data_IF_086499757724
#
_entry.id   IF_086499757724
#
_cell.length_a   1.000
_cell.length_b   1.000
_cell.length_c   1.000
_cell.angle_alpha   90.00
_cell.angle_beta   90.00
_cell.angle_gamma   90.00
#
_symmetry.space_group_name_H-M   'P 1'
#
loop_
_entity.id
_entity.type
_entity.pdbx_description
1 polymer ?
#
# COMPACT_ATOMS: atom_id res chain seq x y z
N UNK A 1 -34.16 -20.10 -16.01
CA UNK A 1 -34.60 -18.81 -15.35
C UNK A 1 -33.00 -17.54 -15.41
N UNK A 2 -33.14 -17.10 -16.04
CA UNK A 2 -31.83 -16.32 -15.90
C UNK A 2 -31.57 -15.53 -14.55
N UNK A 3 -30.89 -15.12 -13.92
CA UNK A 3 -30.47 -14.49 -12.69
C UNK A 3 -30.25 -13.10 -13.30
N UNK A 4 -31.39 -11.98 -13.32
CA UNK A 4 -30.26 -10.42 -13.88
C UNK A 4 -30.27 -10.51 -12.48
N UNK A 5 -28.29 -10.49 -12.48
CA UNK A 5 -27.66 -9.54 -11.20
C UNK A 5 -27.75 -7.93 -11.21
N UNK A 6 -28.57 -7.59 -10.68
CA UNK A 6 -28.45 -5.90 -10.46
C UNK A 6 -26.83 -5.23 -10.21
N UNK A 7 -26.93 -4.74 -11.49
CA UNK A 7 -25.36 -4.10 -11.41
C UNK A 7 -25.49 -2.88 -9.89
N UNK A 8 -24.22 -2.78 -9.29
CA UNK A 8 -24.11 -2.00 -8.58
C UNK A 8 -24.47 -0.98 -9.07
N UNK A 9 -25.41 0.59 -8.56
CA UNK A 9 -25.22 1.76 -8.75
C UNK A 9 -23.98 2.11 -8.47
N UNK A 10 -23.36 2.86 -9.23
CA UNK A 10 -22.11 3.49 -9.02
C UNK A 10 -21.96 4.20 -8.09
N UNK A 11 -20.80 3.22 -7.05
CA UNK A 11 -20.41 3.69 -5.42
C UNK A 11 -20.19 5.62 -5.50
N UNK A 12 -20.88 6.35 -5.47
CA UNK A 12 -20.89 7.25 -4.86
C UNK A 12 -19.53 7.62 -4.20
N UNK A 13 -18.54 7.77 -4.97
CA UNK A 13 -17.04 8.14 -3.94
C UNK A 13 -16.50 9.19 -3.63
N UNK A 14 -17.56 9.82 -2.24
CA UNK A 14 -17.52 10.76 -1.57
C UNK A 14 -15.98 10.43 -1.32
N UNK A 15 -15.06 11.52 -2.12
CA UNK A 15 -13.46 11.30 -1.61
C UNK A 15 -13.35 11.73 -0.24
N UNK A 16 -13.72 10.28 0.61
CA UNK A 16 -13.38 10.88 2.18
C UNK A 16 -11.42 11.15 1.64
N UNK A 17 -11.17 12.14 1.58
CA UNK A 17 -10.22 12.35 2.22
C UNK A 17 -9.41 11.46 3.76
N UNK A 18 -8.39 10.49 3.50
CA UNK A 18 -8.14 9.94 4.72
C UNK A 18 -8.15 10.65 5.60
N UNK A 19 -8.49 10.30 7.07
CA UNK A 19 -8.77 11.32 7.98
C UNK A 19 -7.35 10.84 8.71
N UNK A 20 -6.69 11.72 9.20
CA UNK A 20 -5.35 11.83 9.64
C UNK A 20 -6.03 11.53 10.97
N UNK A 21 -4.86 9.97 10.71
CA UNK A 21 -5.51 9.21 11.84
C UNK A 21 -4.28 8.86 13.07
N UNK A 22 -4.73 8.60 14.57
CA UNK A 22 -3.53 8.29 15.21
C UNK A 22 -2.46 7.65 15.13
N UNK A 23 -2.41 6.52 14.04
CA UNK A 23 -1.07 6.19 13.07
C UNK A 23 -0.36 6.83 12.86
N UNK A 24 -1.36 7.39 11.80
CA UNK A 24 -0.16 8.75 11.17
C UNK A 24 1.19 9.43 12.22
N UNK A 25 -0.28 10.13 13.28
CA UNK A 25 0.92 10.55 14.19
C UNK A 25 2.40 9.81 14.82
N UNK A 26 1.62 8.62 15.22
CA UNK A 26 2.45 7.36 15.26
C UNK A 26 4.14 7.37 14.72
N UNK A 27 3.55 7.70 12.98
CA UNK A 27 4.68 7.41 12.14
C UNK A 27 5.59 8.77 11.74
N UNK A 28 5.22 9.31 11.86
CA UNK A 28 5.78 10.97 11.75
C UNK A 28 6.59 11.12 13.14
N UNK A 29 6.08 10.29 14.21
CA UNK A 29 7.03 10.59 15.45
C UNK A 29 8.39 9.55 15.40
N UNK A 30 7.57 8.18 14.65
CA UNK A 30 8.61 7.27 14.52
C UNK A 30 9.64 7.58 13.10
N UNK A 31 9.20 8.25 12.34
CA UNK A 31 9.68 8.97 10.95
C UNK A 31 10.97 9.81 11.70
N UNK A 32 10.73 10.77 12.17
CA UNK A 32 12.29 11.42 13.36
C UNK A 32 12.91 10.75 13.77
N UNK A 33 12.73 9.80 13.99
CA UNK A 33 14.03 9.25 15.06
C UNK A 33 14.13 8.23 14.08
N UNK A 34 14.01 7.69 13.36
CA UNK A 34 14.59 6.90 11.91
C UNK A 34 15.65 7.74 11.27
N UNK A 35 14.92 9.26 10.83
CA UNK A 35 16.14 10.01 10.24
C UNK A 35 17.27 10.69 11.31
N UNK A 36 17.08 10.79 12.67
CA UNK A 36 18.38 11.06 13.46
C UNK A 36 18.82 9.74 13.21
N UNK A 37 18.48 8.21 13.63
CA UNK A 37 19.38 7.13 14.13
C UNK A 37 19.90 6.62 12.24
N UNK A 38 19.74 7.11 11.28
CA UNK A 38 19.69 7.05 10.25
C UNK A 38 21.16 8.24 9.66
N UNK A 39 20.75 9.06 10.13
CA UNK A 39 22.21 9.86 9.94
C UNK A 39 23.28 9.44 10.24
N UNK A 40 23.85 8.59 11.12
CA UNK A 40 24.36 8.03 12.05
C UNK A 40 24.87 6.90 10.88
N UNK A 41 24.49 6.63 9.79
CA UNK A 41 25.11 5.26 9.13
C UNK A 41 25.51 6.11 7.51
N UNK A 42 25.03 7.44 6.86
CA UNK A 42 25.31 7.99 5.90
C UNK A 42 26.87 8.90 6.26
N UNK A 43 27.45 8.37 5.06
CA UNK A 43 29.16 9.15 4.86
C UNK A 43 28.87 10.88 4.72
N UNK A 44 29.59 11.49 5.84
CA UNK A 44 29.23 13.10 5.16
C UNK A 44 28.96 13.25 3.70
N UNK A 45 30.01 13.04 2.79
CA UNK A 45 29.99 13.06 1.41
C UNK A 45 28.31 13.06 0.93
N UNK A 46 27.85 12.21 1.33
CA UNK A 46 26.38 12.13 1.13
C UNK A 46 25.29 12.82 1.61
N UNK A 47 25.91 13.93 3.34
CA UNK A 47 24.75 14.24 3.74
C UNK A 47 23.83 15.01 3.00
N UNK A 48 24.70 15.91 2.22
CA UNK A 48 23.67 16.78 1.89
C UNK A 48 22.52 16.40 0.82
N UNK A 49 22.64 15.33 -0.39
CA UNK A 49 21.44 14.82 -0.54
C UNK A 49 20.53 13.80 0.33
N UNK A 50 21.11 13.45 1.03
CA UNK A 50 20.38 12.56 2.41
C UNK A 50 19.22 13.06 2.98
N UNK A 51 19.85 15.23 3.58
CA UNK A 51 18.88 15.93 3.93
C UNK A 51 18.08 16.59 2.96
N UNK A 52 18.51 16.51 2.05
CA UNK A 52 17.45 16.88 1.01
C UNK A 52 16.33 15.92 0.48
N UNK A 53 16.55 14.77 0.32
CA UNK A 53 16.35 13.45 0.08
C UNK A 53 14.95 12.63 1.16
N UNK A 54 15.46 13.08 2.20
CA UNK A 54 14.80 12.66 3.42
C UNK A 54 13.28 13.37 3.67
N UNK A 55 12.98 14.41 3.82
CA UNK A 55 11.83 15.21 3.46
C UNK A 55 11.12 14.91 2.30
N UNK A 56 11.50 14.49 0.96
CA UNK A 56 10.92 14.50 -0.10
C UNK A 56 10.59 12.90 0.03
N UNK A 57 11.36 11.96 0.25
CA UNK A 57 10.56 10.27 0.61
C UNK A 57 9.08 10.12 1.91
N UNK A 58 9.54 11.08 2.64
CA UNK A 58 7.99 11.39 3.38
C UNK A 58 7.31 12.48 3.01
N UNK A 59 7.46 12.94 2.44
CA UNK A 59 6.05 13.39 1.65
C UNK A 59 5.49 12.89 0.47
N UNK A 60 6.56 11.77 0.00
CA UNK A 60 5.98 11.15 -1.08
C UNK A 60 5.19 9.82 -0.23
N UNK A 61 5.54 9.47 0.68
CA UNK A 61 5.21 8.18 1.75
C UNK A 61 3.69 8.86 2.04
N UNK A 62 3.59 9.61 3.09
CA UNK A 62 2.15 10.37 3.34
C UNK A 62 1.31 10.71 2.62
N UNK A 63 1.83 11.24 1.51
CA UNK A 63 1.01 11.57 0.22
C UNK A 63 -0.19 10.42 0.38
N UNK A 64 -1.87 10.78 -0.30
CA UNK A 64 -2.76 10.10 -0.76
C UNK A 64 -2.18 9.50 -1.70
N UNK A 65 -2.60 8.34 -1.84
CA UNK A 65 -2.64 7.26 -2.77
C UNK A 65 -3.93 7.28 -3.98
N UNK A 66 -3.53 6.85 -4.90
CA UNK A 66 -5.01 6.84 -5.48
C UNK A 66 -5.90 5.46 -5.51
N UNK A 67 -5.50 5.46 -4.60
CA UNK A 67 -6.80 3.88 -3.69
C UNK A 67 -7.52 4.55 -2.60
N UNK A 68 -8.58 4.93 -2.63
CA UNK A 68 -9.85 5.51 -1.51
C UNK A 68 -9.67 4.81 -0.10
N UNK A 69 -9.17 6.31 0.74
CA UNK A 69 -8.64 6.12 2.22
C UNK A 69 -7.68 5.49 2.40
N UNK A 70 -6.55 5.19 1.38
CA UNK A 70 -4.86 5.01 1.98
C UNK A 70 -3.79 6.08 1.37
N UNK A 71 -3.15 5.85 2.24
CA UNK A 71 -1.93 6.58 1.99
C UNK A 71 -0.98 5.70 0.87
N UNK A 72 0.19 6.26 0.65
CA UNK A 72 0.95 5.10 -0.06
C UNK A 72 1.77 4.59 0.83
N UNK A 73 2.04 4.55 1.77
CA UNK A 73 3.01 4.31 3.11
C UNK A 73 2.01 2.27 2.82
N UNK A 74 0.75 2.74 3.35
CA UNK A 74 0.00 1.28 3.17
C UNK A 74 -0.52 0.87 2.17
N UNK A 75 -0.04 1.59 1.03
CA UNK A 75 -0.16 0.64 -0.56
C UNK A 75 1.08 -0.29 -0.53
N UNK A 76 2.15 0.69 0.01
CA UNK A 76 3.68 -0.28 -0.67
C UNK A 76 3.46 -1.53 0.85
N UNK A 77 3.60 -1.12 1.86
CA UNK A 77 3.44 -2.15 3.03
C UNK A 77 2.72 -3.18 2.30
N UNK A 78 1.29 -3.06 1.62
CA UNK A 78 0.65 -4.35 1.42
C UNK A 78 1.13 -4.73 -0.05
N UNK A 79 1.97 -4.24 -0.79
CA UNK A 79 2.40 -4.73 -2.46
C UNK A 79 3.67 -5.50 -1.61
N UNK A 80 4.50 -5.09 -0.19
CA UNK A 80 5.53 -5.56 -0.18
C UNK A 80 5.24 -6.81 0.79
N UNK A 81 4.27 -7.01 1.47
CA UNK A 81 3.89 -7.90 2.19
C UNK A 81 2.27 -9.29 1.09
N UNK A 82 2.50 -8.26 0.19
CA UNK A 82 1.78 -9.29 -0.74
C UNK A 82 2.08 -11.02 -1.19
N UNK A 83 1.53 -12.14 -0.52
CA UNK A 83 1.70 -13.26 -0.86
C UNK A 83 1.86 -13.75 -2.08
N UNK A 84 3.06 -13.85 -3.10
CA UNK A 84 2.92 -14.60 -4.07
C UNK A 84 2.38 -15.68 -4.63
N UNK A 85 1.33 -16.05 -3.95
CA UNK A 85 0.65 -17.47 -4.74
C UNK A 85 0.30 -17.31 -5.92
N UNK A 86 0.83 -18.10 -6.68
CA UNK A 86 -0.17 -18.43 -8.16
C UNK A 86 -0.97 -19.25 -7.87
N UNK A 87 -2.17 -19.60 -7.63
CA UNK A 87 -3.31 -20.48 -7.97
C UNK A 87 -3.63 -21.19 -9.39
N UNK A 88 -2.90 -22.59 -9.21
CA UNK A 88 -3.03 -22.99 -10.06
C UNK A 88 -4.44 -23.68 -10.53
N UNK A 89 -5.03 -23.64 -11.42
CA UNK A 89 -6.56 -24.17 -11.75
C UNK A 89 -6.39 -25.89 -11.36
N UNK A 90 -7.65 -26.34 -10.64
CA UNK A 90 -7.98 -27.33 -10.45
C UNK A 90 -8.26 -28.02 -11.54
N UNK A 91 -7.54 -28.86 -12.18
CA UNK A 91 -8.00 -29.53 -13.53
C UNK A 91 -9.37 -30.84 -13.13
N UNK A 92 -10.42 -30.58 -13.15
CA UNK A 92 -11.05 -31.17 -12.56
C UNK A 92 -11.10 -32.53 -13.55
N UNK A 93 -11.34 -34.25 -13.03
CA UNK A 93 -10.60 -35.23 -13.56
C UNK A 93 -11.79 -35.44 -14.38
N UNK A 94 -11.98 -35.78 -16.16
CA UNK A 94 -12.63 -35.90 -16.61
C UNK A 94 -13.33 -37.26 -16.32
N UNK A 95 -14.37 -37.05 -16.08
CA UNK A 95 -15.73 -38.37 -15.88
C UNK A 95 -16.01 -38.55 -17.34
N UNK A 96 -14.75 -39.74 -17.44
CA UNK A 96 -15.17 -40.89 -18.49
C UNK A 96 -14.12 -42.47 -18.27
N UNK A 97 -14.86 -42.96 -17.33
CA UNK A 97 -14.28 -44.48 -16.95
C UNK A 97 -15.21 -44.95 -16.35
N UNK A 98 -16.67 -44.97 -16.56
CA UNK A 98 -17.69 -45.73 -16.66
C UNK A 98 -18.27 -46.19 -17.50
N UNK A 99 -17.71 -47.72 -18.45
CA UNK A 99 -17.98 -48.53 -19.07
C UNK A 99 -19.04 -49.37 -18.61
#
# INVERSE_FOLDING_TARGET
MRKEVARPKEAITNIKQGKFDMKDVLIIIASVFVGIISQYLVPEILVIPYVLAYPLTLYILFSPSDIPNKKNYQVAIQVLLKDRKVYHAINAPKENDQS
#
